data_IF_292281241807
#
_entry.id   IF_292281241807
#
_cell.length_a   1.000
_cell.length_b   1.000
_cell.length_c   1.000
_cell.angle_alpha   90.00
_cell.angle_beta   90.00
_cell.angle_gamma   90.00
#
_symmetry.space_group_name_H-M   'P 1'
#
loop_
_entity.id
_entity.type
_entity.pdbx_description
1 polymer ?
#
# COMPACT_ATOMS: atom_id res chain seq x y z
N UNK A 1 -10.23 -13.11 9.54
CA UNK A 1 -11.26 -13.05 8.85
C UNK A 1 -10.71 -12.01 7.67
N UNK A 2 -11.27 -12.66 6.70
CA UNK A 2 -11.47 -12.61 5.09
C UNK A 2 -11.40 -11.43 4.09
N UNK A 3 -10.41 -11.39 3.81
CA UNK A 3 -9.83 -10.18 2.67
C UNK A 3 -10.27 -10.87 1.39
N UNK A 4 -11.24 -10.63 0.52
CA UNK A 4 -11.19 -11.25 -0.91
C UNK A 4 -10.10 -10.90 -1.55
N UNK A 5 -8.66 -11.70 -2.34
CA UNK A 5 -8.24 -10.82 -3.46
C UNK A 5 -8.89 -10.98 -4.44
N UNK A 6 -9.23 -9.95 -4.99
CA UNK A 6 -9.96 -9.67 -6.39
C UNK A 6 -8.42 -9.68 -7.32
N UNK A 7 -8.16 -10.76 -7.97
CA UNK A 7 -7.21 -10.49 -9.20
C UNK A 7 -6.77 -8.92 -9.55
N UNK A 8 -5.62 -8.80 -9.56
CA UNK A 8 -5.02 -7.64 -9.15
C UNK A 8 -4.79 -6.73 -8.33
N UNK A 9 -4.68 -7.05 -6.87
CA UNK A 9 -4.60 -6.72 -5.91
C UNK A 9 -3.09 -6.04 -5.55
N UNK A 10 -3.02 -4.73 -5.41
CA UNK A 10 -2.14 -4.04 -5.35
C UNK A 10 -1.58 -4.45 -3.83
N UNK A 11 0.15 -4.42 -4.07
CA UNK A 11 0.89 -5.43 -2.68
C UNK A 11 1.35 -4.13 -1.81
N UNK A 12 1.17 -4.16 -0.80
CA UNK A 12 1.37 -3.22 -0.02
C UNK A 12 2.33 -3.79 0.98
N UNK A 13 3.32 -3.04 1.26
CA UNK A 13 4.79 -3.70 1.98
C UNK A 13 4.75 -3.48 3.72
N UNK A 14 3.72 -2.89 3.90
CA UNK A 14 3.07 -2.11 5.65
C UNK A 14 1.89 -2.66 5.57
N UNK A 15 1.83 -2.71 7.40
CA UNK A 15 1.15 -2.98 7.93
C UNK A 15 0.21 -1.45 8.00
N UNK A 16 -0.56 -1.51 7.66
CA UNK A 16 -1.78 -0.38 8.25
C UNK A 16 -2.08 -0.32 9.41
N UNK A 17 -2.16 -1.76 10.32
CA UNK A 17 -3.03 -1.44 11.66
C UNK A 17 -2.17 -1.83 12.51
N UNK A 18 -0.85 -1.76 12.08
CA UNK A 18 0.36 -1.59 13.27
C UNK A 18 0.77 -0.47 13.82
N UNK A 19 0.61 -0.13 15.62
CA UNK A 19 0.63 1.08 16.07
C UNK A 19 2.60 1.53 15.54
N UNK A 20 2.67 2.94 15.83
CA UNK A 20 3.52 3.61 15.18
C UNK A 20 4.31 4.39 14.09
N UNK A 21 5.03 4.09 13.37
CA UNK A 21 5.36 5.32 12.41
C UNK A 21 5.77 3.94 10.96
N UNK A 22 5.13 3.75 10.13
CA UNK A 22 5.48 2.76 9.16
C UNK A 22 5.71 3.41 7.96
N UNK A 23 6.87 3.92 6.85
CA UNK A 23 6.75 3.75 6.12
C UNK A 23 7.30 3.09 4.60
N UNK A 24 6.86 2.58 3.42
CA UNK A 24 6.75 1.92 2.04
C UNK A 24 6.33 2.00 1.11
N UNK A 25 6.10 1.09 0.28
CA UNK A 25 5.72 1.18 -0.71
C UNK A 25 3.95 0.43 -1.58
N UNK A 26 3.08 0.78 -1.87
CA UNK A 26 2.26 0.50 -2.74
C UNK A 26 2.73 -0.28 -4.32
N UNK A 27 3.27 -1.18 -4.36
CA UNK A 27 3.29 -2.17 -5.26
C UNK A 27 2.21 -2.21 -6.52
N UNK A 28 2.51 -1.34 -7.51
CA UNK A 28 1.56 -1.65 -8.42
C UNK A 28 2.19 -2.42 -9.51
N UNK A 29 1.41 -3.67 -10.13
CA UNK A 29 2.62 -4.02 -11.38
C UNK A 29 1.87 -3.60 -12.02
N UNK A 30 2.80 -3.48 -13.17
CA UNK A 30 2.65 -2.46 -14.61
C UNK A 30 3.34 -3.40 -15.73
N UNK A 31 2.93 -3.86 -16.13
CA UNK A 31 3.48 -4.22 -17.92
C UNK A 31 3.09 -3.49 -18.79
N UNK A 32 4.58 -2.76 -19.31
CA UNK A 32 4.78 -2.41 -20.67
C UNK A 32 5.33 -2.97 -21.52
N UNK A 33 4.97 -2.70 -22.98
CA UNK A 33 6.58 -2.87 -23.89
C UNK A 33 8.17 -3.10 -23.71
N UNK A 34 8.49 -2.29 -22.90
CA UNK A 34 9.51 -2.03 -21.88
C UNK A 34 9.72 -2.46 -20.89
N UNK A 35 9.07 -3.29 -20.43
CA UNK A 35 8.94 -3.93 -18.72
C UNK A 35 8.22 -5.09 -19.10
N UNK A 36 8.50 -6.42 -18.99
CA UNK A 36 7.20 -7.29 -18.70
C UNK A 36 6.87 -7.75 -17.54
N UNK A 37 7.34 -7.00 -16.39
CA UNK A 37 7.02 -7.62 -15.03
C UNK A 37 7.32 -5.94 -14.17
N UNK A 38 7.65 -5.19 -15.19
CA UNK A 38 7.36 -3.98 -14.12
C UNK A 38 6.72 -3.82 -12.71
N UNK A 39 7.32 -2.74 -11.84
CA UNK A 39 6.15 -2.47 -11.05
C UNK A 39 6.32 -0.78 -10.73
N UNK A 40 5.40 -0.09 -10.63
CA UNK A 40 5.23 1.27 -10.42
C UNK A 40 5.87 1.32 -8.75
N UNK A 41 6.61 2.02 -7.90
CA UNK A 41 6.62 2.55 -6.54
C UNK A 41 5.79 3.83 -5.93
N UNK A 42 4.59 3.42 -5.33
CA UNK A 42 3.47 4.44 -4.93
C UNK A 42 4.44 4.83 -3.65
N UNK A 43 4.90 5.49 -3.09
CA UNK A 43 5.08 5.97 -1.66
C UNK A 43 3.91 6.31 -0.43
N UNK A 44 3.92 5.51 0.10
CA UNK A 44 3.19 5.61 1.42
C UNK A 44 3.26 5.72 2.41
N UNK A 45 2.96 6.18 3.52
CA UNK A 45 2.96 6.68 4.81
C UNK A 45 2.05 6.13 5.83
N UNK A 46 2.00 5.49 6.94
CA UNK A 46 1.03 5.26 8.14
C UNK A 46 1.54 5.54 9.28
N UNK A 47 0.87 6.25 9.84
CA UNK A 47 0.88 6.95 11.40
C UNK A 47 -0.47 6.21 12.14
N UNK A 48 -0.03 5.72 13.52
CA UNK A 48 -1.06 5.07 13.93
C UNK A 48 -0.71 5.74 15.62
N UNK A 49 -1.11 5.93 16.26
CA UNK A 49 -0.89 5.89 17.44
C UNK A 49 -2.35 5.90 18.81
N UNK A 50 -2.90 4.84 18.83
CA UNK A 50 -3.66 4.50 19.74
C UNK A 50 -5.15 4.46 18.96
N UNK A 51 -6.75 4.64 19.27
CA UNK A 51 -7.77 4.33 18.68
C UNK A 51 -8.20 6.47 18.56
N UNK A 52 -8.65 6.40 17.05
CA UNK A 52 -8.71 7.90 16.77
C UNK A 52 -9.52 7.97 15.56
N UNK A 53 -9.67 9.09 14.65
CA UNK A 53 -10.03 9.31 13.87
C UNK A 53 -9.12 8.69 12.28
N UNK A 54 -9.27 8.26 11.60
CA UNK A 54 -8.24 7.92 10.34
C UNK A 54 -8.42 8.52 9.02
N UNK A 55 -7.29 9.60 8.76
CA UNK A 55 -7.41 10.48 7.66
C UNK A 55 -6.64 10.31 6.36
N UNK A 56 -7.21 10.45 5.11
CA UNK A 56 -6.32 9.80 4.05
C UNK A 56 -5.75 11.55 3.53
N UNK A 57 -4.25 11.47 3.17
CA UNK A 57 -3.98 12.36 2.76
C UNK A 57 -3.22 12.13 1.34
N UNK A 58 -3.88 12.75 0.26
CA UNK A 58 -3.42 12.56 -1.20
C UNK A 58 -3.05 13.76 -1.79
N UNK A 59 -1.93 13.71 -2.98
CA UNK A 59 -1.05 15.04 -3.49
C UNK A 59 0.16 14.37 -4.33
#
# INVERSE_FOLDING_TARGET
>A
MTIKKVGLSPTIEIDLNSEGKHHGYIRIMFSSDRSAYGWIPVPIMSIKNGEGPCSLLIG
#
